data_IF_511105282919
#
_entry.id   IF_511105282919
#
_cell.length_a   1.000
_cell.length_b   1.000
_cell.length_c   1.000
_cell.angle_alpha   90.00
_cell.angle_beta   90.00
_cell.angle_gamma   90.00
#
_symmetry.space_group_name_H-M   'P 1'
#
loop_
_entity.id
_entity.type
_entity.pdbx_description
1 polymer ?
#
# COMPACT_ATOMS: atom_id res chain seq x y z
N UNK A 1 12.89 -1.80 15.30
CA UNK A 1 12.15 -3.10 16.39
C UNK A 1 11.15 -3.41 15.09
N UNK A 2 10.95 -4.95 15.17
CA UNK A 2 10.69 -5.47 14.27
C UNK A 2 8.67 -4.95 13.98
N UNK A 3 8.16 -5.03 15.03
CA UNK A 3 7.16 -4.60 15.22
C UNK A 3 6.88 -3.40 14.01
N UNK A 4 7.37 -2.30 14.42
CA UNK A 4 7.46 -1.16 13.35
C UNK A 4 7.47 -1.58 11.74
N UNK A 5 8.44 -2.40 11.91
CA UNK A 5 8.34 -2.58 10.35
C UNK A 5 7.46 -3.21 9.53
N UNK A 6 7.04 -3.98 10.28
CA UNK A 6 5.63 -5.24 10.08
C UNK A 6 4.42 -4.17 9.65
N UNK A 7 4.45 -2.82 10.65
CA UNK A 7 2.94 -2.16 10.58
C UNK A 7 3.37 -0.99 9.34
N UNK A 8 4.58 -0.58 9.18
CA UNK A 8 5.14 0.21 7.80
C UNK A 8 4.77 -0.33 6.79
N UNK A 9 4.99 -1.90 6.27
CA UNK A 9 4.81 -2.28 5.43
C UNK A 9 3.41 -2.51 5.20
N UNK A 10 2.23 -3.01 6.33
CA UNK A 10 0.89 -2.90 5.70
C UNK A 10 0.52 -1.84 5.22
N UNK A 11 1.23 -0.34 5.84
CA UNK A 11 0.57 0.55 5.05
C UNK A 11 0.82 0.43 3.73
N UNK A 12 1.93 0.40 3.55
CA UNK A 12 2.90 0.55 2.09
C UNK A 12 1.73 -0.39 1.30
N UNK A 13 1.57 -1.95 1.45
CA UNK A 13 1.08 -2.70 0.73
C UNK A 13 -0.80 -1.98 0.55
N UNK A 14 -1.15 -1.38 1.54
CA UNK A 14 -2.36 -0.61 1.16
C UNK A 14 -2.45 0.43 0.37
N UNK A 15 -1.71 1.12 0.14
CA UNK A 15 -1.12 2.59 -0.70
C UNK A 15 -1.12 2.27 -2.32
N UNK A 16 -0.07 0.88 -2.07
CA UNK A 16 0.00 0.39 -3.28
C UNK A 16 -1.19 -0.04 -4.21
N UNK A 17 -2.11 -0.62 -3.55
CA UNK A 17 -3.48 -0.98 -3.73
C UNK A 17 -4.18 0.08 -4.21
N UNK A 18 -3.98 0.98 -3.33
CA UNK A 18 -4.87 2.29 -4.03
C UNK A 18 -4.59 3.11 -5.14
N UNK A 19 -2.74 2.75 -5.42
CA UNK A 19 -2.49 3.42 -6.67
C UNK A 19 -3.26 2.45 -8.06
N UNK A 20 -3.28 1.45 -7.80
CA UNK A 20 -3.55 0.43 -8.91
C UNK A 20 -4.54 0.65 -8.81
N UNK A 21 -5.50 0.78 -8.16
CA UNK A 21 -6.84 1.05 -8.36
C UNK A 21 -7.41 1.95 -9.66
N UNK A 22 -6.63 2.99 -8.64
CA UNK A 22 -6.78 4.61 -9.52
C UNK A 22 -6.52 4.49 -10.63
N UNK A 23 -5.33 4.33 -11.38
CA UNK A 23 -4.73 3.90 -12.09
C UNK A 23 -5.80 2.70 -13.06
N UNK A 24 -6.01 2.24 -12.78
CA UNK A 24 -7.36 1.11 -13.36
C UNK A 24 -8.23 2.10 -14.10
N UNK A 25 -8.87 3.06 -13.17
CA UNK A 25 -10.28 4.07 -13.18
C UNK A 25 -9.74 4.78 -14.63
N UNK A 26 -8.15 5.43 -14.24
CA UNK A 26 -7.86 6.28 -15.34
C UNK A 26 -7.66 6.13 -16.62
N UNK A 27 -7.27 4.55 -16.51
CA UNK A 27 -6.78 3.37 -18.24
C UNK A 27 -8.03 3.70 -18.63
#
# INVERSE_FOLDING_TARGET
NNEKKLVETLIESIANELLIELNSIYQ
#
